data_IF_616896162686
#
_entry.id   IF_616896162686
#
_cell.length_a   1.000
_cell.length_b   1.000
_cell.length_c   1.000
_cell.angle_alpha   90.00
_cell.angle_beta   90.00
_cell.angle_gamma   90.00
#
_symmetry.space_group_name_H-M   'P 1'
#
loop_
_entity.id
_entity.type
_entity.pdbx_description
1 polymer ?
#
# COMPACT_ATOMS: atom_id res chain seq x y z
N UNK A 1 16.29 -26.71 19.46
CA UNK A 1 15.53 -25.28 19.12
C UNK A 1 14.07 -25.02 18.69
N UNK A 2 13.34 -24.42 19.46
CA UNK A 2 12.74 -24.37 19.31
C UNK A 2 12.47 -23.29 17.94
N UNK A 3 12.23 -23.65 16.79
CA UNK A 3 11.48 -22.27 15.80
C UNK A 3 10.16 -22.19 16.02
N UNK A 4 9.93 -21.23 17.38
CA UNK A 4 8.60 -20.83 17.21
C UNK A 4 8.64 -19.89 15.42
N UNK A 5 8.61 -20.31 14.28
CA UNK A 5 8.34 -19.72 12.81
C UNK A 5 8.64 -18.13 13.48
N UNK A 6 9.26 -17.07 12.79
CA UNK A 6 8.47 -15.36 13.28
C UNK A 6 6.81 -15.43 12.28
N UNK A 7 6.48 -14.61 12.86
CA UNK A 7 5.13 -14.30 11.98
C UNK A 7 5.68 -13.82 10.58
N UNK A 8 5.13 -13.73 9.67
CA UNK A 8 5.87 -13.24 8.41
C UNK A 8 5.45 -12.09 7.98
N UNK A 9 6.82 -10.83 7.82
CA UNK A 9 6.34 -9.43 8.08
C UNK A 9 6.41 -9.35 6.16
N UNK A 10 5.57 -8.68 6.01
CA UNK A 10 4.98 -7.96 4.94
C UNK A 10 4.92 -6.63 4.50
N UNK A 11 5.43 -6.39 3.01
CA UNK A 11 5.39 -5.42 2.69
C UNK A 11 4.61 -5.46 1.72
N UNK A 12 3.54 -4.65 1.45
CA UNK A 12 2.45 -4.74 -0.36
C UNK A 12 2.61 -3.44 -0.88
N UNK A 13 2.42 -3.67 -2.10
CA UNK A 13 2.54 -2.42 -2.88
C UNK A 13 1.64 -3.07 -4.62
N UNK A 14 1.06 -2.29 -4.25
CA UNK A 14 0.09 -2.22 -5.19
C UNK A 14 -0.70 -0.65 -5.84
N UNK A 15 -1.78 -0.64 -6.57
CA UNK A 15 -2.12 0.40 -7.64
C UNK A 15 -3.49 0.34 -7.58
N UNK A 16 -4.29 0.46 -5.99
CA UNK A 16 -5.73 -0.19 -5.89
C UNK A 16 -6.68 0.37 -6.82
N UNK A 17 -7.09 -1.33 -7.48
CA UNK A 17 -8.30 -1.52 -8.05
C UNK A 17 -9.16 -2.56 -6.91
N UNK A 18 -10.45 -2.78 -7.90
CA UNK A 18 -11.42 -3.54 -7.29
C UNK A 18 -10.61 -4.81 -6.47
N UNK A 19 -9.86 -5.51 -7.52
CA UNK A 19 -8.97 -6.93 -7.19
C UNK A 19 -8.00 -6.87 -6.15
N UNK A 20 -7.33 -5.59 -6.04
CA UNK A 20 -6.26 -5.03 -5.51
C UNK A 20 -7.34 -5.06 -4.05
N UNK A 21 -8.69 -4.51 -4.08
CA UNK A 21 -8.97 -4.09 -2.44
C UNK A 21 -9.08 -5.46 -1.57
N UNK A 22 -9.62 -6.52 -2.43
CA UNK A 22 -10.14 -7.49 -1.90
C UNK A 22 -8.84 -8.28 -1.18
N UNK A 23 -7.59 -8.22 -1.89
CA UNK A 23 -6.44 -8.79 -1.32
C UNK A 23 -6.06 -7.80 -0.41
N UNK A 24 -6.15 -6.90 -0.20
CA UNK A 24 -5.84 -5.87 0.89
C UNK A 24 -6.50 -6.68 2.34
N UNK A 25 -7.90 -6.56 1.97
CA UNK A 25 -9.18 -6.98 3.05
C UNK A 25 -8.38 -8.15 3.64
N UNK A 26 -8.37 -9.23 2.48
CA UNK A 26 -7.78 -10.09 3.20
C UNK A 26 -6.25 -10.08 4.01
N UNK A 27 -5.20 -9.41 3.63
CA UNK A 27 -4.33 -9.27 4.45
C UNK A 27 -4.22 -8.62 5.73
N UNK A 28 -5.49 -7.94 5.77
CA UNK A 28 -5.73 -7.08 7.09
C UNK A 28 -6.57 -8.13 7.98
N UNK A 29 -7.43 -8.96 7.56
CA UNK A 29 -7.91 -9.76 8.38
C UNK A 29 -6.82 -10.81 8.86
N UNK A 30 -5.70 -11.35 8.06
CA UNK A 30 -4.76 -11.85 8.86
C UNK A 30 -3.78 -11.29 9.66
N UNK A 31 -3.52 -9.92 9.60
CA UNK A 31 -2.42 -8.81 10.09
C UNK A 31 -3.51 -9.17 11.60
N UNK A 32 -4.77 -9.27 11.79
CA UNK A 32 -5.68 -8.82 13.29
C UNK A 32 -5.76 -9.81 13.57
N UNK A 33 -5.64 -10.96 13.18
CA UNK A 33 -5.62 -12.56 13.53
C UNK A 33 -3.97 -12.74 13.68
N UNK A 34 -3.43 -11.91 13.87
CA UNK A 34 -1.50 -11.83 14.42
C UNK A 34 -1.11 -13.14 13.59
N UNK A 35 -1.17 -13.17 12.34
CA UNK A 35 -0.73 -14.41 11.36
C UNK A 35 0.48 -13.63 10.69
N UNK A 36 0.51 -12.58 10.34
CA UNK A 36 1.25 -11.64 9.71
C UNK A 36 1.09 -10.27 10.54
N UNK A 37 2.54 -9.59 9.99
CA UNK A 37 2.94 -8.76 10.27
C UNK A 37 3.32 -7.61 9.15
N UNK A 38 2.24 -6.53 8.58
CA UNK A 38 2.67 -5.44 7.79
C UNK A 38 3.22 -4.24 8.55
N UNK A 39 4.58 -4.43 7.55
CA UNK A 39 5.51 -3.38 7.74
C UNK A 39 5.12 -1.87 7.22
N UNK A 40 4.73 -1.98 5.82
CA UNK A 40 4.98 -1.36 4.84
C UNK A 40 2.79 -1.47 3.57
N UNK A 41 2.55 -0.27 3.51
CA UNK A 41 1.93 -0.52 2.56
C UNK A 41 2.14 0.63 1.23
N UNK A 42 2.49 0.47 0.08
CA UNK A 42 2.57 1.06 -0.73
C UNK A 42 1.92 1.24 -2.19
N UNK A 43 2.42 2.81 -2.18
CA UNK A 43 0.83 3.07 -3.62
C UNK A 43 2.00 3.18 -4.88
N UNK A 44 1.85 2.59 -6.10
CA UNK A 44 2.28 2.47 -7.13
C UNK A 44 0.90 3.12 -8.52
N UNK A 45 1.50 3.83 -9.48
CA UNK A 45 0.36 4.33 -10.71
C UNK A 45 0.14 2.94 -11.18
N UNK A 46 -1.07 2.40 -11.79
CA UNK A 46 -1.46 1.69 -12.83
C UNK A 46 -3.25 2.00 -12.92
N UNK A 47 -4.15 1.24 -12.30
CA UNK A 47 -5.53 1.51 -12.50
C UNK A 47 -5.88 2.97 -12.48
N UNK A 48 -5.45 3.75 -12.25
CA UNK A 48 -5.63 5.11 -11.70
C UNK A 48 -4.60 5.47 -11.40
N UNK A 49 -4.61 7.56 -11.69
CA UNK A 49 -3.78 8.03 -10.84
C UNK A 49 -2.72 8.25 -9.91
N UNK A 50 -2.10 8.43 -9.54
CA UNK A 50 -0.86 7.96 -8.49
C UNK A 50 -1.51 8.33 -7.14
N UNK A 51 -2.32 9.41 -7.08
CA UNK A 51 -2.75 10.72 -6.22
C UNK A 51 -4.08 9.56 -5.47
N UNK A 52 -5.13 9.30 -6.49
CA UNK A 52 -6.42 8.31 -5.92
C UNK A 52 -5.89 7.43 -5.58
N UNK A 53 -4.59 6.22 -6.70
CA UNK A 53 -4.19 5.02 -6.00
C UNK A 53 -4.00 5.22 -4.45
N UNK A 54 -3.10 6.55 -3.91
CA UNK A 54 -2.68 6.56 -2.60
C UNK A 54 -4.00 6.72 -1.84
N UNK A 55 -4.66 7.57 -1.86
CA UNK A 55 -5.96 8.06 -1.43
C UNK A 55 -6.75 6.82 -1.35
N UNK A 56 -7.00 6.09 -2.22
CA UNK A 56 -7.89 4.55 -2.23
C UNK A 56 -7.23 3.76 -1.22
N UNK A 57 -6.00 3.56 -1.05
CA UNK A 57 -4.90 2.66 -0.18
C UNK A 57 -5.16 2.99 0.74
N UNK A 58 -5.27 4.61 0.93
CA UNK A 58 -5.75 5.05 2.62
C UNK A 58 -7.30 4.72 2.86
N UNK A 59 -7.68 4.88 2.65
CA UNK A 59 -9.02 4.87 2.38
C UNK A 59 -9.37 2.84 3.04
N UNK A 60 -8.84 2.03 2.05
CA UNK A 60 -8.81 0.88 2.40
C UNK A 60 -8.63 0.58 3.52
N UNK A 61 -7.35 0.84 4.16
CA UNK A 61 -6.61 1.24 5.54
C UNK A 61 -7.41 1.59 6.88
N UNK A 62 -8.15 2.72 6.20
CA UNK A 62 -8.96 3.48 7.43
C UNK A 62 -10.54 2.50 7.81
N UNK A 63 -10.50 1.68 6.94
CA UNK A 63 -12.32 1.04 6.76
C UNK A 63 -11.85 -0.38 7.67
N UNK A 64 -10.50 -0.65 7.94
CA UNK A 64 -10.11 -2.33 8.32
C UNK A 64 -9.37 -2.10 9.64
N UNK A 65 -8.74 -1.25 9.99
CA UNK A 65 -7.39 -1.01 10.74
C UNK A 65 -8.19 -0.10 12.04
N UNK A 66 -9.56 0.87 11.48
CA UNK A 66 -9.97 1.38 12.17
C UNK A 66 -9.63 3.09 13.06
N UNK A 67 -9.72 4.02 13.63
CA UNK A 67 -9.70 5.28 13.93
C UNK A 67 -8.40 4.88 14.99
N UNK A 68 -8.19 4.12 15.85
CA UNK A 68 -7.16 3.95 16.66
C UNK A 68 -5.51 3.58 16.02
N UNK A 69 -5.45 3.66 15.10
CA UNK A 69 -4.10 3.15 14.29
C UNK A 69 -2.97 4.44 14.02
N UNK A 70 -4.19 5.78 13.40
CA UNK A 70 -3.93 6.75 12.59
C UNK A 70 -3.31 7.93 13.87
N UNK A 71 -4.68 7.60 14.99
CA UNK A 71 -4.17 8.70 16.14
C UNK A 71 -3.46 8.73 17.37
N UNK A 72 -2.63 7.66 17.06
CA UNK A 72 -1.30 7.64 18.33
C UNK A 72 0.00 8.31 17.73
N UNK A 73 0.17 8.64 16.91
CA UNK A 73 1.10 9.81 16.44
C UNK A 73 1.37 9.88 14.34
N UNK A 74 0.79 10.44 14.13
CA UNK A 74 1.07 10.75 12.52
C UNK A 74 2.45 10.58 12.32
N UNK A 75 3.81 10.67 12.89
CA UNK A 75 5.06 10.51 12.76
C UNK A 75 5.39 9.41 13.12
N UNK A 76 4.49 8.22 13.71
CA UNK A 76 4.76 6.91 14.18
C UNK A 76 3.47 5.73 13.64
N UNK A 77 3.07 6.17 12.35
CA UNK A 77 2.30 4.60 11.74
C UNK A 77 2.86 3.12 12.26
N UNK A 78 2.08 3.01 12.66
CA UNK A 78 2.42 1.32 12.85
C UNK A 78 2.99 0.58 11.94
N UNK A 79 1.88 0.87 10.58
CA UNK A 79 2.39 0.42 9.13
C UNK A 79 2.95 1.97 8.66
N UNK A 80 3.75 1.79 7.64
CA UNK A 80 4.57 2.55 7.08
C UNK A 80 3.79 2.69 5.50
N UNK A 81 3.58 4.07 4.96
CA UNK A 81 2.65 4.13 3.86
C UNK A 81 4.02 4.91 2.56
N UNK A 82 3.64 3.93 1.50
CA UNK A 82 4.50 5.02 0.32
C UNK A 82 3.99 5.20 -0.82
N UNK A 83 4.42 6.55 -1.58
CA UNK A 83 3.60 6.97 -2.86
C UNK A 83 4.60 7.47 -3.78
N UNK A 84 3.96 6.67 -5.08
CA UNK A 84 4.22 6.88 -6.05
C UNK A 84 5.65 7.82 -6.33
N UNK A 85 6.25 7.47 -7.13
CA UNK A 85 7.79 8.33 -7.48
C UNK A 85 7.92 9.48 -8.89
N UNK A 86 6.81 10.49 -8.97
CA UNK A 86 7.30 11.10 -10.39
C UNK A 86 8.61 10.81 -11.28
N UNK A 87 9.48 10.49 -10.88
CA UNK A 87 10.48 10.46 -11.74
C UNK A 87 10.79 8.69 -12.37
N UNK A 88 9.80 7.89 -12.35
CA UNK A 88 9.60 6.80 -12.70
C UNK A 88 8.89 6.81 -14.33
N UNK A 89 8.28 7.78 -14.23
CA UNK A 89 7.70 8.50 -15.45
C UNK A 89 6.63 8.99 -15.61
N UNK A 90 6.38 8.90 -17.27
CA UNK A 90 4.73 9.88 -17.00
C UNK A 90 3.53 9.01 -17.03
N UNK A 91 2.57 9.52 -16.21
CA UNK A 91 1.23 8.89 -15.44
C UNK A 91 0.33 8.05 -16.90
N UNK A 92 0.58 6.78 -16.97
CA UNK A 92 -0.05 5.59 -17.52
C UNK A 92 -1.35 5.52 -16.69
N UNK A 93 -2.40 5.57 -16.81
CA UNK A 93 -3.69 4.42 -16.33
C UNK A 93 -4.52 4.63 -17.25
N UNK A 94 -5.90 3.66 -16.69
CA UNK A 94 -6.91 2.78 -17.91
C UNK A 94 -7.92 3.67 -17.42
N UNK A 95 -8.82 4.75 -17.17
CA UNK A 95 -10.07 5.16 -16.41
C UNK A 95 -11.42 3.97 -17.15
N UNK A 96 -10.70 3.67 -18.26
CA UNK A 96 -12.57 3.02 -18.83
C UNK A 96 -12.85 1.73 -18.11
N UNK A 97 -12.10 1.03 -17.82
CA UNK A 97 -12.15 -0.45 -16.64
C UNK A 97 -12.44 -0.35 -15.58
N UNK A 98 -11.53 0.98 -15.06
CA UNK A 98 -11.76 1.19 -13.82
C UNK A 98 -12.32 2.30 -12.84
N UNK A 99 -13.20 3.14 -13.70
CA UNK A 99 -14.14 4.26 -13.47
C UNK A 99 -12.40 5.67 -13.36
N UNK A 100 -12.89 6.63 -13.17
CA UNK A 100 -11.99 7.98 -12.89
C UNK A 100 -11.34 8.35 -11.77
N UNK A 101 -11.62 7.70 -10.65
CA UNK A 101 -11.45 7.21 -9.55
C UNK A 101 -10.08 6.13 -8.89
N UNK A 102 -10.42 5.58 -9.98
CA UNK A 102 -9.86 3.77 -9.89
C UNK A 102 -10.71 2.77 -9.22
N UNK A 103 -11.49 3.51 -8.60
CA UNK A 103 -12.50 2.51 -7.90
C UNK A 103 -14.01 2.28 -7.71
N UNK A 104 -14.51 2.72 -9.37
CA UNK A 104 -15.91 2.33 -9.75
C UNK A 104 -16.08 3.38 -8.79
N UNK A 105 -16.11 4.54 -8.62
CA UNK A 105 -16.81 5.55 -8.24
C UNK A 105 -16.98 5.30 -6.57
N UNK A 106 -16.75 4.11 -5.94
CA UNK A 106 -16.29 3.92 -4.81
C UNK A 106 -15.86 5.10 -3.87
N UNK A 107 -14.86 5.96 -4.57
CA UNK A 107 -14.02 6.63 -3.33
C UNK A 107 -15.25 7.76 -3.04
N UNK A 108 -15.81 8.19 -3.77
CA UNK A 108 -17.03 9.50 -3.39
C UNK A 108 -17.73 9.12 -2.78
N UNK A 109 -18.17 7.55 -2.02
CA UNK A 109 -18.52 7.41 -1.01
C UNK A 109 -17.97 7.17 0.21
N UNK A 110 -16.89 6.89 0.39
CA UNK A 110 -15.80 7.47 1.43
C UNK A 110 -15.41 8.46 1.95
N UNK A 111 -15.86 9.41 0.98
CA UNK A 111 -15.68 11.16 1.01
C UNK A 111 -16.66 11.50 2.04
N UNK A 112 -18.05 11.13 2.20
CA UNK A 112 -19.17 11.36 2.60
C UNK A 112 -19.34 10.69 4.20
N UNK A 113 -18.73 9.67 3.78
CA UNK A 113 -19.11 8.55 5.34
C UNK A 113 -18.05 9.35 6.53
N UNK A 114 -18.84 9.38 7.60
CA UNK A 114 -17.78 10.06 8.88
C UNK A 114 -17.65 9.33 9.51
N UNK A 115 -17.79 7.82 9.53
CA UNK A 115 -17.03 6.88 9.89
C UNK A 115 -15.97 6.58 9.86
N UNK A 116 -15.32 7.43 8.67
CA UNK A 116 -14.00 6.84 8.11
C UNK A 116 -13.01 8.24 8.30
N UNK A 117 -11.84 8.13 9.32
CA UNK A 117 -10.78 8.75 9.53
C UNK A 117 -10.81 9.78 8.18
N UNK A 118 -10.42 9.27 7.46
CA UNK A 118 -9.59 10.29 5.72
C UNK A 118 -11.03 10.58 5.38
N UNK A 119 -12.52 10.83 5.43
CA UNK A 119 -13.63 11.58 4.32
C UNK A 119 -12.84 12.81 4.31
N UNK A 120 -11.83 13.67 5.02
CA UNK A 120 -11.42 15.34 4.50
C UNK A 120 -10.17 14.29 3.85
N UNK A 121 -10.10 15.20 2.43
CA UNK A 121 -9.18 14.97 1.08
C UNK A 121 -7.58 15.76 2.15
N UNK A 122 -8.24 16.71 2.47
CA UNK A 122 -6.86 17.51 3.20
C UNK A 122 -6.03 16.65 4.02
N UNK A 123 -6.58 15.58 4.82
CA UNK A 123 -5.94 14.89 5.77
C UNK A 123 -5.09 13.54 4.79
N UNK A 124 -5.60 13.25 3.64
CA UNK A 124 -4.84 12.62 2.41
C UNK A 124 -3.88 13.53 1.80
N UNK A 125 -4.35 14.44 1.58
CA UNK A 125 -3.43 15.26 0.81
C UNK A 125 -1.84 15.41 1.96
N UNK A 126 -2.06 15.78 3.27
CA UNK A 126 -0.84 16.55 4.32
C UNK A 126 -0.16 14.61 4.23
N UNK A 127 -0.86 13.60 4.22
CA UNK A 127 -0.39 12.00 4.41
C UNK A 127 0.36 11.96 3.57
N UNK A 128 0.03 12.38 1.76
CA UNK A 128 0.07 12.25 0.67
C UNK A 128 1.87 13.00 0.55
N UNK A 129 1.88 14.34 1.13
CA UNK A 129 3.03 14.77 1.44
C UNK A 129 3.93 14.63 2.05
N UNK A 130 3.72 13.94 3.48
CA UNK A 130 4.70 13.61 4.22
C UNK A 130 5.07 11.86 3.74
N UNK A 131 4.21 11.40 3.19
CA UNK A 131 5.23 10.31 3.11
C UNK A 131 6.39 9.42 1.78
N UNK A 132 7.32 8.97 2.26
CA UNK A 132 8.53 8.72 1.18
C UNK A 132 7.95 8.07 -0.07
N UNK A 133 8.60 8.22 -1.48
CA UNK A 133 8.58 7.36 -2.09
C UNK A 133 8.67 5.79 -1.85
N UNK A 134 7.73 5.34 -2.42
CA UNK A 134 7.56 3.75 -2.25
C UNK A 134 8.58 2.85 -2.80
N UNK A 135 9.48 3.09 -3.64
CA UNK A 135 10.90 2.14 -3.51
C UNK A 135 11.81 2.89 -2.68
N UNK A 136 12.18 4.09 -2.06
CA UNK A 136 12.54 4.26 -1.36
C UNK A 136 12.40 3.91 0.24
N UNK A 137 11.43 3.98 0.64
CA UNK A 137 10.79 3.15 1.71
C UNK A 137 11.19 1.84 1.54
N UNK A 138 10.59 0.64 0.46
CA UNK A 138 10.93 -0.46 0.13
C UNK A 138 12.57 -1.30 0.74
N UNK A 139 13.21 -0.09 -0.01
CA UNK A 139 14.79 -0.62 0.01
C UNK A 139 15.39 -0.10 1.01
N UNK A 140 15.00 0.88 2.19
CA UNK A 140 15.00 1.49 3.27
C UNK A 140 14.87 0.23 4.41
N UNK A 141 13.85 -0.81 4.05
CA UNK A 141 12.82 -1.32 5.14
C UNK A 141 13.85 -3.01 4.75
N UNK A 142 14.47 -3.36 3.47
CA UNK A 142 14.54 -4.70 3.21
C UNK A 142 16.12 -4.15 3.70
N UNK A 143 16.77 -3.44 3.14
CA UNK A 143 18.21 -2.93 4.34
C UNK A 143 17.68 -3.22 5.85
N UNK A 144 16.94 -2.76 6.29
CA UNK A 144 16.84 -2.45 7.83
C UNK A 144 16.56 -4.27 8.15
N UNK A 145 15.67 -4.82 7.47
CA UNK A 145 15.46 -6.31 7.88
C UNK A 145 15.64 -7.20 7.04
N UNK A 146 16.73 -7.53 6.70
CA UNK A 146 17.19 -8.62 5.24
C UNK A 146 17.11 -10.03 5.45
N UNK A 147 16.32 -10.26 4.67
CA UNK A 147 16.11 -11.67 4.65
C UNK A 147 14.76 -12.24 5.43
N UNK A 148 14.27 -10.93 6.14
CA UNK A 148 13.35 -11.11 6.90
C UNK A 148 11.53 -10.89 6.59
N UNK A 149 11.88 -9.55 5.58
CA UNK A 149 10.67 -9.02 4.95
C UNK A 149 10.40 -9.85 3.26
N UNK A 150 8.74 -9.90 3.39
CA UNK A 150 8.87 -10.55 2.14
C UNK A 150 7.61 -9.68 1.18
N UNK A 151 7.99 -9.16 0.27
CA UNK A 151 7.19 -7.92 -1.09
C UNK A 151 6.22 -9.13 -1.77
N UNK A 152 5.22 -8.18 -1.45
CA UNK A 152 3.98 -8.41 -2.22
C UNK A 152 3.61 -7.53 -3.19
N UNK A 153 3.81 -7.82 -4.83
CA UNK A 153 3.76 -6.67 -5.90
C UNK A 153 2.23 -7.19 -6.55
N UNK A 154 1.39 -6.89 -5.94
CA UNK A 154 0.15 -6.52 -6.72
C UNK A 154 -0.24 -5.29 -7.64
N UNK A 155 0.64 -5.43 -8.42
CA UNK A 155 0.31 -4.12 -9.62
C UNK A 155 1.27 -4.84 -10.68
N UNK A 156 0.72 -4.35 -11.62
CA UNK A 156 0.73 -4.66 -13.14
C UNK A 156 2.64 -3.76 -13.71
N UNK A 157 2.92 -2.61 -13.07
CA UNK A 157 3.49 -1.46 -12.71
C UNK A 157 4.71 -1.57 -12.30
N UNK A 158 5.86 -2.41 -13.18
CA UNK A 158 7.33 -1.73 -12.78
C UNK A 158 8.14 -2.95 -11.31
N UNK A 159 8.11 -4.34 -11.62
CA UNK A 159 8.49 -4.95 -10.60
C UNK A 159 10.41 -5.07 -12.13
N UNK A 160 9.83 -4.76 -12.95
CA UNK A 160 11.74 -4.95 -13.89
C UNK A 160 12.38 -3.30 -13.40
N UNK A 161 12.35 -2.40 -13.02
CA UNK A 161 12.42 -1.41 -12.79
C UNK A 161 13.09 -1.46 -11.01
N UNK A 162 11.62 -1.97 -10.28
CA UNK A 162 12.00 -2.29 -9.19
C UNK A 162 12.88 -3.25 -9.01
N UNK A 163 13.13 -4.28 -9.05
CA UNK A 163 14.39 -5.52 -9.51
C UNK A 163 15.46 -4.30 -9.44
N UNK A 164 15.69 -3.76 -10.35
CA UNK A 164 17.41 -3.19 -10.69
C UNK A 164 17.30 -2.20 -9.53
N UNK A 165 16.85 -1.51 -8.74
CA UNK A 165 16.98 -0.99 -7.66
C UNK A 165 17.35 -1.29 -6.63
N UNK A 166 16.31 -2.77 -6.33
CA UNK A 166 16.90 -3.40 -4.97
C UNK A 166 17.98 -4.60 -4.61
N UNK A 167 18.09 -4.92 -6.19
CA UNK A 167 19.38 -5.79 -5.75
C UNK A 167 19.38 -7.19 -5.51
N UNK A 168 20.19 -8.08 -5.76
CA UNK A 168 19.65 -9.87 -5.41
C UNK A 168 19.90 -9.73 -3.74
N UNK A 169 19.09 -10.89 -3.54
CA UNK A 169 18.02 -11.54 -3.36
C UNK A 169 17.13 -11.43 -2.36
N UNK A 170 16.12 -10.99 -2.72
CA UNK A 170 15.11 -10.58 -1.56
C UNK A 170 14.13 -11.99 -2.56
N UNK A 171 13.03 -12.42 -1.53
CA UNK A 171 12.24 -13.63 -1.86
C UNK A 171 10.78 -12.16 -2.54
N UNK A 172 10.76 -12.97 -3.81
CA UNK A 172 9.06 -12.12 -4.37
C UNK A 172 8.14 -12.91 -4.46
N UNK A 173 6.75 -12.89 -4.26
CA UNK A 173 5.65 -13.27 -4.46
C UNK A 173 4.91 -12.41 -5.31
N UNK A 174 4.25 -12.90 -6.21
CA UNK A 174 3.33 -12.10 -7.75
C UNK A 174 2.02 -13.18 -7.46
N UNK A 175 1.28 -12.45 -7.51
CA UNK A 175 -0.36 -12.71 -8.07
C UNK A 175 -0.64 -11.50 -9.27
N UNK A 176 -0.86 -12.37 -10.29
CA UNK A 176 -1.59 -11.74 -11.25
C UNK A 176 -2.72 -11.84 -11.35
N UNK A 177 -3.75 -11.03 -11.46
CA UNK A 177 -5.12 -11.03 -11.89
C UNK A 177 -5.58 -10.48 -12.48
#
# INVERSE_FOLDING_TARGET
>A
MNLEASKPQIIFDTDPGLDDSLAMLWLFELARGGLVEIKALTAVQGNTHSFNAFRNLVHLLNLTIGESFFEKNPNHLPIQIGKYNPANGPQKFDDQFFGGDGFSGLSSKYLSDGCILTSNLEHVTLLHELSPYSEELIVQLLNKHPNELTVYFISSYDFKKKKKLMGNPFFFFFFFF
#
